data_IF_710995081090
#
_entry.id   IF_710995081090
#
_cell.length_a   1.000
_cell.length_b   1.000
_cell.length_c   1.000
_cell.angle_alpha   90.00
_cell.angle_beta   90.00
_cell.angle_gamma   90.00
#
_symmetry.space_group_name_H-M   'P 1'
#
loop_
_entity.id
_entity.type
_entity.pdbx_description
1 polymer ?
#
# COMPACT_ATOMS: atom_id res chain seq x y z
N UNK A 1 0.38 15.92 -4.72
CA UNK A 1 2.01 15.49 -4.90
C UNK A 1 1.82 14.51 -6.25
N UNK A 2 2.39 14.82 -7.42
CA UNK A 2 2.57 14.20 -8.58
C UNK A 2 3.68 12.97 -8.35
N UNK A 3 3.54 12.01 -8.03
CA UNK A 3 4.70 11.05 -7.58
C UNK A 3 5.14 10.34 -9.40
N UNK A 4 5.93 11.15 -9.26
CA UNK A 4 7.02 10.73 -10.82
C UNK A 4 7.51 9.23 -10.64
N UNK A 5 6.75 8.32 -11.00
CA UNK A 5 8.08 7.10 -11.09
C UNK A 5 9.11 7.26 -11.44
N UNK A 6 10.33 7.01 -10.84
CA UNK A 6 11.65 7.33 -10.69
C UNK A 6 11.97 5.19 -11.16
N UNK A 7 12.41 5.28 -12.27
CA UNK A 7 12.98 4.09 -12.46
C UNK A 7 14.72 3.74 -11.90
N UNK A 8 14.47 3.00 -10.83
CA UNK A 8 16.25 3.10 -9.81
C UNK A 8 15.97 1.63 -10.88
N UNK A 9 17.42 2.16 -11.72
CA UNK A 9 18.23 0.87 -12.01
C UNK A 9 18.90 0.08 -11.56
N UNK A 10 18.66 -1.05 -11.42
CA UNK A 10 18.96 -2.60 -10.27
C UNK A 10 20.00 -3.00 -10.69
N UNK A 11 21.12 -2.41 -10.21
CA UNK A 11 22.71 -3.63 -10.39
C UNK A 11 22.24 -4.70 -8.98
N UNK A 12 22.48 -5.65 -9.79
CA UNK A 12 22.72 -7.39 -9.14
C UNK A 12 24.05 -6.96 -9.01
N UNK A 13 23.96 -7.45 -7.50
CA UNK A 13 25.24 -8.38 -6.41
C UNK A 13 24.26 -9.67 -6.33
N UNK A 14 25.44 -10.67 -7.36
CA UNK A 14 25.38 -12.25 -6.74
C UNK A 14 26.00 -12.27 -5.67
N UNK A 15 25.61 -12.81 -4.55
CA UNK A 15 26.28 -13.59 -3.46
C UNK A 15 25.59 -14.99 -3.30
N UNK A 16 27.19 -16.32 -2.96
CA UNK A 16 26.71 -17.33 -2.93
C UNK A 16 26.03 -18.18 -1.56
N UNK A 17 25.52 -19.23 -2.20
CA UNK A 17 25.65 -20.44 -1.42
C UNK A 17 26.20 -20.42 0.24
N UNK A 18 25.04 -21.30 0.63
CA UNK A 18 25.26 -22.14 2.06
C UNK A 18 24.48 -22.77 2.45
N UNK A 19 24.74 -24.74 2.13
CA UNK A 19 23.98 -25.50 2.46
C UNK A 19 24.30 -25.75 4.16
N UNK A 20 22.85 -26.42 4.71
CA UNK A 20 22.75 -27.53 5.32
C UNK A 20 21.35 -27.81 6.21
N UNK A 21 21.01 -29.10 6.33
CA UNK A 21 20.01 -29.29 7.72
C UNK A 21 18.45 -29.50 7.40
N UNK A 22 18.77 -31.06 6.47
CA UNK A 22 17.45 -32.00 5.75
C UNK A 22 16.98 -32.37 7.23
N UNK A 23 15.83 -31.93 7.62
CA UNK A 23 15.05 -32.64 9.15
C UNK A 23 13.66 -33.14 7.95
N UNK A 24 14.02 -34.46 8.16
CA UNK A 24 12.77 -35.36 7.26
C UNK A 24 11.31 -35.17 8.38
N UNK A 25 11.07 -33.55 7.64
CA UNK A 25 9.07 -34.25 8.20
C UNK A 25 8.26 -35.04 7.40
N UNK A 26 7.73 -35.76 8.18
CA UNK A 26 6.18 -36.84 7.94
C UNK A 26 5.61 -35.99 6.40
N UNK A 27 5.40 -36.76 6.07
CA UNK A 27 4.12 -36.17 4.51
C UNK A 27 2.87 -35.35 5.53
N UNK A 28 2.81 -34.61 6.14
CA UNK A 28 1.36 -34.16 6.31
C UNK A 28 0.39 -34.11 4.78
N UNK A 29 -0.97 -35.03 4.73
CA UNK A 29 -1.38 -35.09 3.09
C UNK A 29 -1.69 -33.76 3.21
N UNK A 30 -1.26 -32.91 2.06
CA UNK A 30 -1.83 -31.51 1.53
C UNK A 30 -2.83 -31.86 0.86
N UNK A 31 -3.93 -31.62 1.44
CA UNK A 31 -5.29 -31.28 0.85
C UNK A 31 -4.84 -29.80 -0.11
N UNK A 32 -4.55 -30.05 -1.54
CA UNK A 32 -4.28 -28.64 -2.25
C UNK A 32 -5.20 -27.78 -2.22
N UNK A 33 -5.53 -26.88 -1.63
CA UNK A 33 -6.37 -25.98 -1.95
C UNK A 33 -6.54 -25.78 -3.54
N UNK A 34 -8.24 -25.63 -3.64
CA UNK A 34 -8.34 -24.80 -5.10
C UNK A 34 -8.22 -23.90 -4.84
N UNK A 35 -7.26 -23.39 -6.08
CA UNK A 35 -6.96 -21.87 -6.19
C UNK A 35 -7.63 -21.05 -6.28
N UNK A 36 -7.93 -19.71 -5.23
CA UNK A 36 -8.74 -18.79 -5.49
C UNK A 36 -8.95 -18.07 -6.64
N UNK A 37 -10.41 -17.80 -6.98
CA UNK A 37 -10.74 -17.20 -8.24
C UNK A 37 -9.54 -16.06 -8.39
N UNK A 38 -9.00 -15.70 -9.58
CA UNK A 38 -8.16 -15.07 -9.57
C UNK A 38 -8.82 -13.62 -10.66
N UNK A 39 -8.63 -12.19 -10.25
CA UNK A 39 -9.24 -11.39 -11.52
C UNK A 39 -8.07 -9.91 -11.63
N UNK A 40 -8.32 -9.89 -13.27
CA UNK A 40 -7.52 -8.91 -13.86
C UNK A 40 -7.60 -7.90 -12.95
N UNK A 41 -6.45 -7.14 -12.98
CA UNK A 41 -5.52 -5.78 -12.46
C UNK A 41 -7.17 -4.71 -13.08
N UNK A 42 -7.18 -4.67 -13.87
CA UNK A 42 -8.09 -4.25 -14.97
C UNK A 42 -9.92 -3.64 -14.08
N UNK A 43 -10.18 -5.08 -13.70
CA UNK A 43 -11.20 -5.75 -13.20
C UNK A 43 -11.11 -5.34 -11.44
N UNK A 44 -9.97 -4.99 -10.66
CA UNK A 44 -9.38 -4.63 -9.38
C UNK A 44 -9.85 -3.41 -9.43
N UNK A 45 -9.74 -2.59 -10.67
CA UNK A 45 -9.64 -0.99 -10.92
C UNK A 45 -10.66 -0.41 -10.68
N UNK A 46 -11.74 -1.48 -11.48
CA UNK A 46 -13.29 -0.85 -11.49
C UNK A 46 -13.86 -0.86 -10.45
N UNK A 47 -13.03 -1.57 -9.31
CA UNK A 47 -13.91 -2.13 -7.66
C UNK A 47 -13.52 -1.11 -6.67
N UNK A 48 -12.27 -0.48 -6.92
CA UNK A 48 -11.78 0.43 -6.01
C UNK A 48 -12.92 2.24 -6.03
N UNK A 49 -13.14 2.45 -4.80
CA UNK A 49 -14.00 3.79 -4.69
C UNK A 49 -13.86 4.96 -5.46
N UNK A 50 -14.81 5.61 -5.50
CA UNK A 50 -14.92 6.40 -6.47
C UNK A 50 -14.32 7.78 -5.48
N UNK A 51 -13.51 8.85 -6.28
CA UNK A 51 -13.06 10.00 -5.62
C UNK A 51 -14.23 10.16 -4.00
N UNK A 52 -15.44 10.88 -5.03
CA UNK A 52 -16.02 11.26 -4.07
C UNK A 52 -16.74 10.28 -2.40
N UNK A 53 -16.43 9.20 -2.35
CA UNK A 53 -15.73 8.42 -0.92
C UNK A 53 -15.26 8.97 -0.14
N UNK A 54 -14.23 9.87 -0.43
CA UNK A 54 -13.19 10.13 0.15
C UNK A 54 -13.16 11.69 0.77
N UNK A 55 -14.95 12.43 0.17
CA UNK A 55 -15.07 13.30 0.47
C UNK A 55 -15.64 14.65 -0.92
N UNK A 56 -15.86 15.66 -0.74
CA UNK A 56 -15.88 16.68 -1.24
C UNK A 56 -15.57 17.01 -2.07
N UNK A 57 -15.17 17.56 -3.57
CA UNK A 57 -14.00 18.02 -3.81
C UNK A 57 -12.86 16.76 -4.50
N UNK A 58 -12.88 15.79 -4.39
CA UNK A 58 -11.75 14.87 -4.49
C UNK A 58 -11.67 14.39 -5.90
N UNK A 59 -10.75 13.96 -6.34
CA UNK A 59 -10.41 13.59 -7.78
C UNK A 59 -9.78 12.43 -7.60
N UNK A 60 -9.78 11.80 -8.92
CA UNK A 60 -8.80 10.18 -9.03
C UNK A 60 -7.56 10.63 -10.00
N UNK A 61 -6.32 11.05 -9.59
CA UNK A 61 -5.24 11.65 -10.38
C UNK A 61 -4.86 10.56 -11.36
N UNK A 62 -4.14 9.21 -10.32
CA UNK A 62 -3.36 8.22 -11.15
C UNK A 62 -4.21 6.84 -11.03
N UNK A 63 -3.97 6.41 -12.03
CA UNK A 63 -4.76 5.13 -12.08
C UNK A 63 -3.36 3.83 -12.52
N UNK A 64 -3.31 3.21 -11.72
CA UNK A 64 -2.17 2.22 -11.90
C UNK A 64 -3.24 0.50 -11.85
N UNK A 65 -2.84 -0.21 -12.69
CA UNK A 65 -2.84 -1.74 -12.61
C UNK A 65 -1.86 -2.94 -13.18
N UNK A 66 -2.43 -4.03 -13.01
CA UNK A 66 -1.20 -5.06 -13.47
C UNK A 66 -0.90 -5.09 -14.83
N UNK A 67 -1.90 -4.12 -15.70
CA UNK A 67 -1.95 -4.15 -17.45
C UNK A 67 -1.29 -2.82 -17.67
N UNK A 68 -0.27 -2.18 -17.23
CA UNK A 68 0.19 -0.69 -17.42
C UNK A 68 1.38 -1.01 -16.98
N UNK A 69 2.27 -0.28 -17.63
CA UNK A 69 3.80 -0.48 -17.36
C UNK A 69 3.94 -0.03 -16.33
N UNK A 70 3.86 1.00 -15.51
CA UNK A 70 4.57 1.41 -14.31
C UNK A 70 4.13 0.30 -13.74
N UNK A 71 2.80 -0.53 -13.52
CA UNK A 71 3.21 -1.37 -12.82
C UNK A 71 4.41 -2.47 -12.58
N UNK A 72 5.01 -2.29 -11.18
CA UNK A 72 5.90 -3.26 -10.80
C UNK A 72 5.56 -5.02 -11.41
N UNK A 73 6.19 -5.35 -12.27
CA UNK A 73 6.72 -6.87 -12.59
C UNK A 73 7.44 -7.57 -11.59
N UNK A 74 8.40 -6.96 -11.25
CA UNK A 74 9.62 -7.80 -10.54
C UNK A 74 8.51 -8.72 -9.08
N UNK A 75 9.21 -10.28 -9.38
CA UNK A 75 8.72 -11.30 -9.06
C UNK A 75 9.35 -10.85 -7.39
N UNK A 76 8.91 -10.82 -6.47
CA UNK A 76 8.69 -11.01 -5.15
C UNK A 76 9.59 -10.24 -4.35
N UNK A 77 9.87 -9.11 -4.27
CA UNK A 77 10.48 -8.14 -3.76
C UNK A 77 10.14 -8.29 -1.93
N UNK A 78 11.00 -8.48 -1.59
CA UNK A 78 10.62 -8.58 -0.09
C UNK A 78 10.73 -7.11 0.70
N UNK A 79 9.46 -6.61 1.35
CA UNK A 79 9.20 -5.56 2.37
C UNK A 79 10.61 -5.09 2.70
N UNK A 80 11.21 -6.17 3.93
CA UNK A 80 12.15 -5.90 4.48
C UNK A 80 13.82 -5.40 3.49
N UNK A 81 14.10 -5.54 2.35
CA UNK A 81 14.92 -5.22 1.59
C UNK A 81 15.09 -4.31 1.10
N UNK A 82 13.39 -3.84 1.50
CA UNK A 82 13.47 -2.09 0.79
C UNK A 82 13.92 -1.06 1.55
N UNK A 83 14.00 0.32 1.39
CA UNK A 83 14.62 1.30 2.24
C UNK A 83 13.32 1.92 2.82
N UNK A 84 12.81 2.61 3.80
CA UNK A 84 11.47 3.37 4.42
C UNK A 84 10.73 3.54 3.28
N UNK A 85 11.60 4.88 2.36
CA UNK A 85 10.74 5.65 1.47
C UNK A 85 10.23 4.39 0.42
N UNK A 86 11.11 3.85 -0.07
CA UNK A 86 11.15 2.97 -1.05
C UNK A 86 9.93 1.64 -0.83
N UNK A 87 9.78 1.38 0.40
CA UNK A 87 8.58 0.78 0.77
C UNK A 87 7.34 1.81 0.45
N UNK A 88 7.04 2.82 1.29
CA UNK A 88 6.01 3.72 1.42
C UNK A 88 5.94 3.27 -0.64
N UNK A 89 6.56 3.69 -1.02
CA UNK A 89 6.27 3.78 -2.87
C UNK A 89 5.82 2.79 -3.33
N UNK A 90 6.46 1.57 -2.97
CA UNK A 90 6.12 0.14 -3.69
C UNK A 90 4.99 -0.53 -3.01
N UNK A 91 4.10 -0.23 -1.67
CA UNK A 91 3.22 -0.29 -1.31
C UNK A 91 1.93 -0.42 -2.01
N UNK A 92 1.84 0.73 -2.94
CA UNK A 92 0.81 1.66 -3.94
C UNK A 92 0.64 0.73 -5.38
N UNK A 93 2.14 0.33 -5.69
CA UNK A 93 2.28 -0.27 -7.16
C UNK A 93 2.64 -1.62 -7.63
N UNK A 94 2.71 -2.37 -5.95
CA UNK A 94 2.46 -4.16 -6.18
C UNK A 94 3.81 -4.53 -6.23
N UNK A 95 4.65 -5.54 -6.99
CA UNK A 95 5.82 -6.01 -7.07
C UNK A 95 6.15 -7.05 -6.17
N UNK A 96 5.42 -7.58 -4.98
CA UNK A 96 5.45 -8.57 -3.71
C UNK A 96 5.05 -9.55 -4.26
N UNK A 97 4.87 -9.87 -5.02
CA UNK A 97 4.77 -11.16 -5.85
C UNK A 97 3.07 -11.35 -6.01
N UNK A 98 2.58 -10.14 -5.93
CA UNK A 98 1.17 -9.98 -6.04
C UNK A 98 0.49 -10.89 -7.88
N UNK A 99 -0.43 -11.52 -7.85
CA UNK A 99 -0.67 -11.80 -9.10
C UNK A 99 -1.27 -10.75 -10.02
N UNK A 100 -1.85 -9.94 -9.32
CA UNK A 100 -2.42 -8.53 -9.76
C UNK A 100 -2.86 -7.69 -8.45
N UNK A 101 -2.71 -6.58 -8.94
CA UNK A 101 -3.27 -5.30 -8.43
C UNK A 101 -3.48 -3.90 -8.95
N UNK A 102 -4.34 -3.09 -8.35
CA UNK A 102 -4.94 -1.82 -8.48
C UNK A 102 -4.71 -0.97 -7.71
N UNK A 103 -3.95 0.26 -7.81
CA UNK A 103 -4.30 1.57 -6.95
C UNK A 103 -4.66 2.61 -8.28
N UNK A 104 -5.52 3.35 -7.39
CA UNK A 104 -5.76 4.88 -7.50
C UNK A 104 -5.61 5.73 -6.76
N UNK A 105 -4.60 6.71 -7.04
CA UNK A 105 -4.39 8.41 -6.61
C UNK A 105 -5.81 9.18 -6.09
N UNK A 106 -5.75 9.78 -4.90
CA UNK A 106 -6.70 10.57 -5.00
C UNK A 106 -6.54 11.58 -4.40
N UNK A 107 -6.85 13.06 -5.00
CA UNK A 107 -6.42 14.10 -4.61
C UNK A 107 -7.39 15.04 -4.71
N UNK A 108 -7.35 16.03 -3.26
CA UNK A 108 -8.14 16.78 -3.15
C UNK A 108 -7.39 18.25 -2.73
N UNK A 109 -7.46 19.49 -3.63
CA UNK A 109 -6.51 20.71 -4.26
C UNK A 109 -6.93 21.32 -2.59
N UNK A 110 -6.68 21.71 -1.75
CA UNK A 110 -6.63 23.04 -0.79
C UNK A 110 -6.31 23.77 -0.60
N UNK A 111 -7.24 24.91 -0.79
CA UNK A 111 -6.98 26.46 -1.03
C UNK A 111 -6.19 26.72 0.20
N UNK A 112 -6.10 26.10 1.26
CA UNK A 112 -4.66 26.72 2.36
C UNK A 112 -3.48 26.72 1.96
N UNK A 113 -3.09 25.92 0.53
CA UNK A 113 -2.04 25.66 0.53
C UNK A 113 -1.59 25.85 -1.44
N UNK A 114 -2.59 27.07 -1.20
CA UNK A 114 -2.65 27.98 -2.77
C UNK A 114 -0.85 28.26 -3.34
N UNK A 115 -0.13 28.54 -2.21
CA UNK A 115 1.03 29.03 -2.46
C UNK A 115 2.16 27.57 -2.56
N UNK A 116 1.74 26.55 -2.15
CA UNK A 116 2.28 25.02 -2.24
C UNK A 116 1.48 23.84 -3.32
N UNK A 117 1.41 24.05 -4.35
CA UNK A 117 0.40 23.07 -5.11
C UNK A 117 0.43 21.83 -5.99
N UNK A 118 1.91 21.67 -4.70
CA UNK A 118 2.17 19.83 -4.54
C UNK A 118 1.77 19.14 -2.97
N UNK A 119 1.61 20.30 -2.04
CA UNK A 119 1.10 20.06 -0.95
C UNK A 119 -0.80 19.92 -1.11
N UNK A 120 -1.03 18.90 -1.38
CA UNK A 120 -2.53 18.11 -1.79
C UNK A 120 -2.84 17.53 -0.55
N UNK A 121 -4.55 17.65 -0.08
CA UNK A 121 -5.09 16.63 0.87
C UNK A 121 -5.11 15.69 -0.31
N UNK A 122 -4.89 14.10 0.39
CA UNK A 122 -5.06 13.22 -0.58
C UNK A 122 -4.15 11.91 -0.18
N UNK A 123 -4.49 11.18 -0.99
CA UNK A 123 -3.70 9.71 -0.74
C UNK A 123 -3.79 8.88 -2.04
N UNK A 124 -3.70 7.49 -1.52
CA UNK A 124 -3.88 6.07 -2.34
C UNK A 124 -5.11 5.07 -1.26
N UNK A 125 -5.56 4.23 -2.99
CA UNK A 125 -6.15 3.22 -2.57
C UNK A 125 -5.95 1.90 -3.36
N UNK A 126 -5.46 1.32 -2.76
CA UNK A 126 -4.62 0.03 -3.55
C UNK A 126 -5.26 -1.44 -2.92
N UNK A 127 -5.43 -2.05 -4.15
CA UNK A 127 -5.40 -3.66 -3.66
C UNK A 127 -4.65 -4.44 -4.66
N UNK A 128 -4.00 -5.68 -3.64
CA UNK A 128 -3.03 -6.41 -4.33
C UNK A 128 -3.29 -7.91 -3.73
N UNK A 129 -3.31 -8.74 -5.13
CA UNK A 129 -4.19 -10.04 -5.26
C UNK A 129 -2.92 -11.04 -4.84
N UNK A 130 -3.30 -11.90 -4.44
CA UNK A 130 -1.95 -13.19 -4.07
C UNK A 130 -2.73 -14.71 -4.86
N UNK A 131 -1.32 -15.43 -4.82
CA UNK A 131 -2.42 -16.53 -5.59
C UNK A 131 -2.89 -17.35 -4.71
N UNK A 132 -2.34 -16.86 -2.95
CA UNK A 132 -2.89 -18.29 -2.20
C UNK A 132 -3.49 -16.81 -0.66
N UNK A 133 -4.34 -17.56 -0.16
CA UNK A 133 -4.05 -16.75 1.37
C UNK A 133 -3.23 -16.64 2.16
N UNK A 134 -2.06 -18.00 2.07
CA UNK A 134 -0.56 -17.70 2.86
C UNK A 134 0.25 -16.19 2.37
N UNK A 135 0.31 -16.20 0.96
CA UNK A 135 0.83 -15.65 0.27
C UNK A 135 0.53 -14.37 0.46
N UNK A 136 -0.86 -13.77 0.70
CA UNK A 136 -0.97 -12.74 1.10
C UNK A 136 -1.00 -12.13 2.85
N UNK A 137 -1.24 -13.34 3.16
CA UNK A 137 -0.89 -13.48 5.03
C UNK A 137 0.45 -12.88 5.48
N UNK A 138 1.38 -13.29 4.39
CA UNK A 138 3.04 -13.32 4.67
C UNK A 138 3.42 -12.09 4.26
N UNK A 139 2.50 -11.27 3.23
CA UNK A 139 2.94 -10.19 2.80
C UNK A 139 2.14 -9.01 3.68
N UNK A 140 1.19 -9.28 4.69
CA UNK A 140 0.91 -8.40 5.29
C UNK A 140 1.71 -8.05 6.68
N UNK A 141 1.88 -9.79 7.55
CA UNK A 141 3.07 -9.33 8.36
C UNK A 141 4.32 -8.86 7.93
N UNK A 142 4.94 -9.10 6.78
CA UNK A 142 6.02 -8.01 6.20
C UNK A 142 6.08 -6.76 6.17
N UNK A 143 4.89 -6.72 5.50
CA UNK A 143 4.25 -4.72 5.83
C UNK A 143 4.46 -4.55 7.17
N UNK A 144 3.22 -5.23 8.23
CA UNK A 144 3.64 -4.52 9.56
C UNK A 144 4.92 -5.10 9.97
N UNK A 145 5.85 -5.28 10.09
CA UNK A 145 7.04 -5.68 10.51
C UNK A 145 7.61 -4.61 10.04
N UNK A 146 7.80 -4.35 8.74
CA UNK A 146 8.32 -3.50 8.33
C UNK A 146 7.69 -2.04 8.60
N UNK A 147 7.13 -1.65 8.72
CA UNK A 147 6.46 -0.65 9.73
C UNK A 147 6.65 -0.31 10.41
N UNK A 148 7.25 -1.32 11.25
CA UNK A 148 7.31 -0.88 12.68
C UNK A 148 8.97 -0.56 12.79
N UNK A 149 9.81 -1.47 11.76
CA UNK A 149 11.38 -0.72 11.47
C UNK A 149 11.47 0.49 11.11
N UNK A 150 10.32 1.17 10.89
CA UNK A 150 10.00 2.45 9.45
C UNK A 150 9.41 3.16 10.72
N UNK A 151 9.80 3.24 11.76
CA UNK A 151 9.23 4.22 12.97
C UNK A 151 9.57 5.77 12.79
N UNK A 152 10.86 6.18 12.12
CA UNK A 152 11.27 7.85 11.65
C UNK A 152 12.30 7.31 10.30
N UNK A 153 11.48 8.07 9.43
CA UNK A 153 12.55 8.30 8.45
C UNK A 153 12.47 9.82 7.63
N UNK A 154 13.43 10.00 6.75
CA UNK A 154 12.94 10.89 5.73
C UNK A 154 12.85 10.46 4.55
N UNK A 155 11.71 11.03 3.49
CA UNK A 155 11.29 11.23 1.93
C UNK A 155 12.19 12.37 1.24
N UNK A 156 12.46 12.36 0.03
CA UNK A 156 13.01 13.16 -0.62
C UNK A 156 12.18 13.30 -1.88
N UNK A 157 11.80 14.64 -2.22
CA UNK A 157 10.41 14.90 -3.46
C UNK A 157 12.15 15.61 -4.29
N UNK A 158 12.63 15.02 -5.29
CA UNK A 158 13.21 15.91 -6.05
C UNK A 158 12.82 16.86 -6.67
N UNK A 159 11.43 16.76 -7.18
CA UNK A 159 10.75 17.62 -7.84
C UNK A 159 10.13 18.91 -6.89
N UNK A 160 10.01 19.00 -6.27
CA UNK A 160 9.82 19.78 -5.74
C UNK A 160 11.09 20.21 -4.42
N UNK A 161 11.82 19.86 -4.86
CA UNK A 161 13.27 19.94 -3.32
C UNK A 161 12.66 20.11 -1.75
N UNK A 162 11.38 19.21 -1.79
CA UNK A 162 11.17 19.38 -0.31
C UNK A 162 11.20 17.81 0.45
N UNK A 163 12.00 17.72 1.48
CA UNK A 163 11.95 17.29 2.57
C UNK A 163 10.95 16.77 4.12
N UNK A 164 10.43 15.72 3.48
CA UNK A 164 9.86 15.06 4.59
C UNK A 164 10.35 14.38 5.43
N UNK A 165 10.19 14.86 6.99
CA UNK A 165 10.41 14.00 7.47
C UNK A 165 9.08 13.29 8.21
N UNK A 166 9.36 11.80 8.53
CA UNK A 166 7.77 10.78 8.94
C UNK A 166 8.78 10.21 10.01
N UNK A 167 7.70 10.60 11.09
CA UNK A 167 7.65 9.75 12.21
C UNK A 167 6.61 9.15 13.03
N UNK A 168 6.79 7.68 13.18
CA UNK A 168 5.46 6.90 13.99
C UNK A 168 4.74 7.39 14.65
N UNK A 169 3.57 7.93 15.03
CA UNK A 169 3.10 8.23 16.29
C UNK A 169 2.18 6.93 16.93
N UNK A 170 1.64 6.30 16.23
CA UNK A 170 0.88 5.32 16.34
C UNK A 170 1.07 4.12 14.96
N UNK A 171 0.99 2.55 15.35
CA UNK A 171 0.98 1.34 14.82
C UNK A 171 0.16 0.72 15.48
N UNK A 172 -0.83 0.22 15.31
CA UNK A 172 -1.85 -0.86 16.09
C UNK A 172 -2.60 -2.02 14.79
N UNK A 173 -2.73 -3.04 15.55
CA UNK A 173 -3.35 -4.20 15.13
C UNK A 173 -4.98 -3.31 15.60
N UNK A 174 -5.49 -4.36 14.69
CA UNK A 174 -7.13 -4.06 14.86
C UNK A 174 -7.74 -5.08 13.66
N UNK A 175 -9.25 -4.84 13.71
CA UNK A 175 -9.84 -5.51 12.80
C UNK A 175 -10.93 -4.73 12.32
N UNK A 176 -11.36 -5.03 10.97
CA UNK A 176 -12.60 -4.19 9.82
C UNK A 176 -13.34 -5.46 9.03
N UNK A 177 -14.27 -5.42 9.28
CA UNK A 177 -15.38 -6.32 9.29
C UNK A 177 -14.83 -7.84 8.91
N UNK A 178 -14.28 -8.20 10.24
CA UNK A 178 -13.89 -9.33 10.98
C UNK A 178 -12.36 -9.79 10.18
N UNK A 179 -11.78 -9.10 9.54
CA UNK A 179 -10.54 -8.96 8.86
C UNK A 179 -9.70 -8.15 9.86
N UNK A 180 -7.91 -9.27 9.31
CA UNK A 180 -7.07 -8.81 9.91
C UNK A 180 -6.74 -7.39 10.03
N UNK A 181 -6.45 -6.08 10.56
CA UNK A 181 -6.36 -5.25 9.92
C UNK A 181 -5.39 -4.34 10.94
N UNK A 182 -4.04 -3.40 10.19
CA UNK A 182 -3.41 -2.83 11.23
C UNK A 182 -3.29 -0.93 10.68
N UNK A 183 -3.30 0.01 11.66
CA UNK A 183 -3.69 0.96 11.37
C UNK A 183 -1.99 1.65 11.84
N UNK A 184 -1.58 2.96 10.86
CA UNK A 184 -0.33 3.33 10.97
C UNK A 184 -0.70 5.18 11.09
N UNK A 185 -0.36 5.97 11.84
CA UNK A 185 -0.33 7.15 12.14
C UNK A 185 1.37 7.65 11.96
N UNK A 186 1.61 8.73 10.96
CA UNK A 186 3.19 9.17 11.30
C UNK A 186 2.42 11.01 11.14
N UNK A 187 3.23 11.11 11.74
CA UNK A 187 3.77 12.62 11.83
C UNK A 187 4.48 13.06 10.69
N UNK A 188 4.13 14.47 9.54
CA UNK A 188 5.04 14.34 9.14
C UNK A 188 5.18 15.92 9.23
N UNK A 189 7.01 16.28 9.26
CA UNK A 189 7.57 17.34 9.05
C UNK A 189 8.19 17.72 8.27
N UNK A 190 7.26 19.13 7.84
CA UNK A 190 8.37 19.74 6.24
C UNK A 190 8.78 20.97 6.89
N UNK A 191 10.36 20.54 6.84
CA UNK A 191 10.92 21.57 7.29
C UNK A 191 11.29 22.79 6.89
N UNK A 192 11.01 23.03 5.37
CA UNK A 192 11.03 24.27 4.68
C UNK A 192 9.45 25.15 4.71
N UNK A 193 8.76 24.60 5.28
CA UNK A 193 7.17 25.44 5.51
C UNK A 193 6.87 25.64 6.79
N UNK A 194 6.30 26.78 7.01
CA UNK A 194 5.88 27.31 8.43
C UNK A 194 4.50 26.95 8.26
N UNK A 195 4.22 25.45 7.68
CA UNK A 195 2.24 25.43 8.22
C UNK A 195 2.24 24.35 9.28
N UNK A 196 1.16 24.11 9.57
CA UNK A 196 0.49 23.26 10.77
C UNK A 196 0.79 21.64 10.65
N UNK A 197 0.71 21.03 11.28
CA UNK A 197 1.04 19.44 11.49
C UNK A 197 0.32 18.91 10.47
N UNK A 198 1.05 18.29 9.52
CA UNK A 198 0.11 17.06 9.09
C UNK A 198 0.80 15.68 9.73
N UNK A 199 -0.54 14.53 9.15
CA UNK A 199 -0.72 13.19 9.29
C UNK A 199 -0.68 12.50 7.86
N UNK A 200 -0.22 11.25 8.19
CA UNK A 200 -0.66 10.45 6.75
C UNK A 200 -0.97 8.96 8.02
N UNK A 201 -1.89 8.69 7.25
CA UNK A 201 -2.88 7.68 7.95
C UNK A 201 -3.00 6.93 7.29
N UNK A 202 -2.23 5.39 7.38
CA UNK A 202 -2.02 4.21 6.72
C UNK A 202 -3.04 3.01 6.62
N UNK A 203 -3.91 2.41 6.49
CA UNK A 203 -4.30 1.52 6.95
C UNK A 203 -4.09 0.15 6.22
N UNK A 204 -3.84 -0.93 6.71
CA UNK A 204 -3.79 -2.13 6.04
C UNK A 204 -4.56 -3.25 6.32
N UNK A 205 -5.68 -4.18 5.77
CA UNK A 205 -6.36 -5.13 5.52
C UNK A 205 -6.18 -6.16 4.86
N UNK A 206 -5.95 -7.56 5.64
CA UNK A 206 -5.64 -8.53 5.16
C UNK A 206 -6.95 -9.24 4.70
N UNK A 207 -8.03 -9.34 3.67
CA UNK A 207 -9.26 -10.21 3.20
C UNK A 207 -8.83 -11.40 2.22
N UNK A 208 -8.79 -11.97 2.88
CA UNK A 208 -9.11 -14.02 1.34
C UNK A 208 -7.31 -13.74 1.52
N UNK A 209 -7.61 -13.54 -0.26
CA UNK A 209 -5.97 -13.69 -1.18
C UNK A 209 -5.86 -12.40 -1.36
N UNK A 210 -6.37 -11.04 -1.12
CA UNK A 210 -6.36 -9.66 -0.92
C UNK A 210 -5.49 -8.88 0.36
N UNK A 211 -4.86 -7.95 0.30
CA UNK A 211 -4.68 -7.06 0.71
C UNK A 211 -4.78 -5.62 0.27
N UNK A 212 -5.48 -4.89 1.02
CA UNK A 212 -6.15 -3.83 0.60
C UNK A 212 -5.17 -2.50 1.26
N UNK A 213 -5.11 -1.38 0.92
CA UNK A 213 -4.12 -0.53 1.60
C UNK A 213 -5.12 0.84 1.15
N UNK A 214 -4.82 1.49 2.56
CA UNK A 214 -5.24 3.36 1.95
C UNK A 214 -4.38 3.59 2.71
N UNK A 215 -4.21 4.78 2.12
CA UNK A 215 -3.35 5.98 3.12
C UNK A 215 -4.56 7.13 2.91
N UNK A 216 -3.43 8.43 3.68
CA UNK A 216 -4.35 9.98 3.50
C UNK A 216 -3.31 10.70 4.23
N UNK A 217 -2.92 11.77 3.57
CA UNK A 217 -2.16 13.25 3.76
C UNK A 217 -3.30 13.97 4.09
N UNK A 218 -3.54 13.79 6.02
CA UNK A 218 -4.29 15.00 5.91
C UNK A 218 -3.86 16.31 7.20
N UNK A 219 -4.50 16.89 7.77
CA UNK A 219 -4.27 18.23 9.11
C UNK A 219 -4.65 17.18 10.14
N UNK A 220 -5.39 15.70 10.59
CA UNK A 220 -5.52 14.99 11.81
C UNK A 220 -4.84 14.15 11.71
N UNK A 221 -4.71 13.58 13.18
CA UNK A 221 -4.73 12.19 13.48
C UNK A 221 -5.31 11.42 13.57
N UNK A 222 -6.39 11.65 12.89
CA UNK A 222 -7.44 10.30 13.01
C UNK A 222 -7.12 8.93 11.81
N UNK A 223 -7.66 8.01 12.83
CA UNK A 223 -7.52 6.83 12.04
C UNK A 223 -8.59 6.69 10.52
N UNK A 224 -7.71 5.95 9.42
CA UNK A 224 -8.92 5.35 8.28
C UNK A 224 -10.10 5.22 8.41
N UNK A 225 -10.95 5.62 8.55
CA UNK A 225 -12.54 5.18 8.65
C UNK A 225 -12.62 3.70 8.22
N UNK A 226 -13.18 2.74 9.32
CA UNK A 226 -13.42 1.73 9.11
C UNK A 226 -14.41 1.69 7.71
N UNK A 227 -15.45 2.32 7.77
CA UNK A 227 -16.57 1.64 6.77
C UNK A 227 -15.76 2.27 5.21
N UNK A 228 -14.75 3.14 4.94
CA UNK A 228 -14.39 3.07 4.05
C UNK A 228 -13.61 1.88 3.28
N UNK A 229 -12.76 1.18 4.39
CA UNK A 229 -12.04 0.16 4.13
C UNK A 229 -13.08 -1.02 3.62
N UNK A 230 -14.06 -0.65 4.70
CA UNK A 230 -15.44 -2.25 4.74
C UNK A 230 -16.16 -1.97 3.21
N UNK A 231 -16.14 -0.60 2.96
CA UNK A 231 -16.94 -0.45 1.40
C UNK A 231 -15.89 -0.86 0.12
N UNK A 232 -14.51 -0.32 0.39
CA UNK A 232 -13.13 -0.98 -0.37
C UNK A 232 -13.53 -2.53 -0.69
N UNK A 233 -13.64 -3.40 0.40
CA UNK A 233 -13.08 -4.91 0.58
C UNK A 233 -14.77 -5.46 0.10
N UNK A 234 -15.56 -4.47 0.35
CA UNK A 234 -16.93 -5.23 -0.51
C UNK A 234 -17.08 -4.92 -2.00
N UNK A 235 -16.86 -4.51 -2.52
CA UNK A 235 -16.93 -3.95 -3.64
C UNK A 235 -15.97 -5.01 -4.57
N UNK A 236 -14.53 -5.02 -4.03
CA UNK A 236 -13.52 -6.02 -4.66
C UNK A 236 -14.17 -7.56 -4.63
N UNK A 237 -14.65 -7.89 -3.40
CA UNK A 237 -14.92 -9.25 -3.18
C UNK A 237 -16.34 -9.68 -4.36
N UNK A 238 -17.88 -8.63 -4.50
CA UNK A 238 -18.53 -8.57 -5.35
C UNK A 238 -17.82 -9.33 -6.70
N UNK A 239 -16.65 -8.67 -7.14
CA UNK A 239 -15.97 -9.22 -8.63
C UNK A 239 -16.16 -10.47 -8.28
N UNK A 240 -15.63 -11.67 -7.09
CA UNK A 240 -15.64 -13.28 -6.88
C UNK A 240 -16.93 -13.78 -7.11
N UNK A 241 -17.76 -13.11 -6.78
CA UNK A 241 -19.40 -13.97 -6.62
C UNK A 241 -20.23 -14.48 -7.67
N UNK A 242 -19.32 -13.90 -9.76
CA UNK A 242 -20.03 -13.74 -10.77
C UNK A 242 -19.19 -14.43 -11.64
N UNK A 243 -18.15 -15.60 -10.68
CA UNK A 243 -17.26 -17.08 -11.19
C UNK A 243 -17.40 -17.79 -11.07
#
# INVERSE_FOLDING_TARGET
MKFKVIAVIASAIALSLGMAGSALASPASSHKAKPAPQVTGTRLQSALLPASAFGDGFTVVDRLNTGKRLWSTHASIKPSSLSCQAFEEYIFVGGFGDTAGATDGINNPNPNFADYPSLVLGGDQTVLQFKTTQAAASFYNAAYARYKQCSAFAESDPADSLQLELTTQSLSKTTINKNKAFQLIQYVDISSLPVANFYQNTAVVLAGTNVFTIDDLNGTNDPIPASLLGNLIHRVQALYKHH
#
